data_IF_896661235998
#
_entry.id   IF_896661235998
#
_cell.length_a   1.000
_cell.length_b   1.000
_cell.length_c   1.000
_cell.angle_alpha   90.00
_cell.angle_beta   90.00
_cell.angle_gamma   90.00
#
_symmetry.space_group_name_H-M   'P 1'
#
loop_
_entity.id
_entity.type
_entity.pdbx_description
1 polymer ?
#
# COMPACT_ATOMS: atom_id res chain seq x y z
N UNK A 1 63.54 35.79 3.75
CA UNK A 1 63.45 36.07 5.33
C UNK A 1 62.46 37.30 5.46
N UNK A 2 62.09 37.41 6.29
CA UNK A 2 61.21 39.11 6.67
C UNK A 2 61.00 40.34 6.10
N UNK A 3 59.97 41.26 6.53
CA UNK A 3 58.43 40.95 7.13
C UNK A 3 58.35 42.01 6.80
N UNK A 4 56.70 42.38 6.98
CA UNK A 4 55.81 43.73 7.69
C UNK A 4 55.16 43.71 6.14
N UNK A 5 53.49 44.06 6.24
CA UNK A 5 53.24 45.00 6.63
C UNK A 5 51.78 44.76 7.51
N UNK A 6 51.54 45.97 8.66
CA UNK A 6 50.06 45.81 9.43
C UNK A 6 49.33 46.81 9.00
N UNK A 7 48.26 46.64 8.85
CA UNK A 7 47.01 47.42 9.04
C UNK A 7 46.12 47.30 7.07
N UNK A 8 44.46 46.98 7.42
CA UNK A 8 43.89 47.90 8.22
C UNK A 8 42.47 47.37 7.97
N UNK A 9 41.22 47.35 9.12
CA UNK A 9 39.88 47.06 9.39
C UNK A 9 39.27 47.84 8.21
N UNK A 10 38.71 47.71 7.17
CA UNK A 10 37.51 48.65 7.22
C UNK A 10 36.06 47.54 7.14
N UNK A 11 35.45 47.78 7.66
CA UNK A 11 33.42 46.89 8.04
C UNK A 11 32.65 47.47 6.73
N UNK A 12 32.42 46.68 5.54
CA UNK A 12 31.54 46.60 4.73
C UNK A 12 29.93 45.46 5.07
N UNK A 13 29.18 46.16 6.00
CA UNK A 13 27.84 44.72 6.00
C UNK A 13 27.29 45.01 4.85
N UNK A 14 27.49 43.56 4.61
CA UNK A 14 26.92 42.88 3.54
C UNK A 14 25.92 42.15 4.32
N UNK A 15 24.43 42.00 4.10
CA UNK A 15 23.38 41.43 4.46
C UNK A 15 23.47 39.60 3.81
N UNK A 16 23.32 38.74 4.35
CA UNK A 16 23.66 37.72 3.56
C UNK A 16 22.71 36.61 4.63
N UNK A 17 21.43 36.31 3.73
CA UNK A 17 20.42 35.40 4.45
C UNK A 17 20.75 34.02 5.58
N UNK A 18 20.27 33.54 6.57
CA UNK A 18 19.85 32.40 7.26
C UNK A 18 19.56 31.56 6.27
N UNK A 19 20.65 30.30 6.67
CA UNK A 19 20.10 29.02 6.35
C UNK A 19 20.21 28.17 7.45
N UNK A 20 19.25 27.89 8.42
CA UNK A 20 19.59 27.03 9.71
C UNK A 20 20.11 25.86 9.35
N UNK A 21 21.24 25.39 9.92
CA UNK A 21 22.24 24.45 10.13
C UNK A 21 21.34 23.74 11.52
N UNK A 22 21.01 22.35 10.95
CA UNK A 22 19.84 21.62 11.92
C UNK A 22 20.92 20.03 11.79
N UNK A 23 21.85 20.70 12.47
CA UNK A 23 22.79 19.73 13.08
C UNK A 23 22.17 18.82 14.02
N UNK A 24 22.94 17.26 13.34
CA UNK A 24 22.56 16.28 13.83
C UNK A 24 23.66 16.06 15.21
N UNK A 25 23.11 16.47 16.54
CA UNK A 25 24.46 15.70 17.42
C UNK A 25 24.71 13.89 17.23
N UNK A 26 25.32 14.05 17.17
CA UNK A 26 25.88 11.98 17.72
C UNK A 26 25.83 11.90 19.04
N UNK A 27 24.94 11.31 19.33
CA UNK A 27 24.65 9.96 20.18
C UNK A 27 25.75 9.30 20.56
N UNK A 28 25.78 8.92 21.90
CA UNK A 28 26.62 7.26 21.88
C UNK A 28 26.07 6.55 20.75
N UNK A 29 27.45 5.12 20.39
CA UNK A 29 27.01 4.23 19.46
C UNK A 29 25.70 3.45 20.06
N UNK A 30 24.90 3.30 18.66
CA UNK A 30 23.52 2.17 18.23
C UNK A 30 24.30 1.19 19.05
N UNK A 31 23.14 0.29 20.01
CA UNK A 31 23.26 -0.77 20.33
C UNK A 31 23.15 -1.77 18.85
N UNK A 32 23.67 -2.75 18.92
CA UNK A 32 23.17 -3.81 17.78
C UNK A 32 22.29 -3.99 17.27
N UNK A 33 22.05 -4.40 15.93
CA UNK A 33 20.59 -4.58 15.73
C UNK A 33 19.66 -4.98 16.63
N UNK A 34 18.49 -5.04 17.17
CA UNK A 34 17.55 -5.57 18.14
C UNK A 34 16.81 -6.77 17.01
N UNK A 35 16.84 -7.99 17.62
CA UNK A 35 16.43 -8.81 17.26
C UNK A 35 14.80 -8.66 16.30
N UNK A 36 15.08 -8.93 14.72
CA UNK A 36 13.43 -8.28 14.87
C UNK A 36 12.40 -9.36 15.17
N UNK A 37 11.49 -8.85 15.60
CA UNK A 37 10.23 -9.75 16.33
C UNK A 37 10.16 -11.03 15.13
N UNK A 38 10.17 -12.22 15.46
CA UNK A 38 9.74 -13.52 15.00
C UNK A 38 8.22 -13.78 15.07
N UNK A 39 7.35 -12.87 14.32
CA UNK A 39 6.17 -13.66 14.94
C UNK A 39 5.99 -14.92 14.31
N UNK A 40 5.20 -16.05 14.87
CA UNK A 40 4.64 -17.25 15.04
C UNK A 40 3.58 -17.01 13.88
N UNK A 41 3.54 -18.50 12.56
CA UNK A 41 3.19 -18.50 11.54
C UNK A 41 1.22 -18.53 12.41
N UNK A 42 0.37 -17.78 11.79
CA UNK A 42 -1.22 -17.89 12.31
C UNK A 42 -2.00 -18.96 12.27
N UNK A 43 -2.27 -19.47 12.95
CA UNK A 43 -3.03 -21.15 13.29
C UNK A 43 -3.93 -20.86 11.80
N UNK A 44 -4.28 -22.04 10.96
CA UNK A 44 -4.91 -22.46 9.98
C UNK A 44 -6.27 -22.76 10.65
N UNK A 45 -7.93 -21.99 9.65
CA UNK A 45 -9.28 -22.85 10.38
C UNK A 45 -9.13 -24.28 9.84
N UNK A 46 -10.40 -24.76 10.22
CA UNK A 46 -10.77 -25.73 8.90
C UNK A 46 -10.61 -25.57 7.70
N UNK A 47 -10.48 -26.13 6.98
CA UNK A 47 -10.29 -25.78 5.16
C UNK A 47 -12.17 -26.23 4.78
N UNK A 48 -12.25 -25.06 4.24
CA UNK A 48 -13.22 -25.00 3.47
C UNK A 48 -13.50 -26.03 1.81
N UNK A 49 -11.92 -25.36 1.19
CA UNK A 49 -12.16 -25.37 0.15
C UNK A 49 -10.71 -25.04 -0.42
N UNK A 50 -10.18 -26.14 -1.50
CA UNK A 50 -9.15 -26.25 -2.36
C UNK A 50 -8.72 -25.77 -3.26
N UNK A 51 -8.42 -24.77 -4.17
CA UNK A 51 -8.09 -24.35 -5.51
C UNK A 51 -6.75 -24.89 -5.45
N UNK A 52 -6.26 -25.85 -6.83
CA UNK A 52 -5.47 -25.83 -7.32
C UNK A 52 -4.99 -25.42 -8.56
N UNK A 53 -4.39 -24.54 -9.54
CA UNK A 53 -3.79 -24.28 -10.53
C UNK A 53 -4.07 -25.48 -11.74
N UNK A 54 -3.71 -26.79 -11.36
CA UNK A 54 -4.64 -27.97 -12.26
C UNK A 54 -5.94 -27.84 -12.25
N UNK A 55 -6.78 -27.48 -11.26
CA UNK A 55 -7.99 -27.40 -11.11
C UNK A 55 -9.09 -25.89 -12.05
N UNK A 56 -7.69 -25.04 -11.64
CA UNK A 56 -8.44 -23.82 -12.55
C UNK A 56 -8.16 -24.00 -14.32
N UNK A 57 -6.90 -25.24 -14.16
CA UNK A 57 -6.78 -24.82 -16.00
C UNK A 57 -7.97 -25.79 -16.66
N UNK A 58 -8.78 -26.63 -16.00
CA UNK A 58 -10.14 -27.33 -16.69
C UNK A 58 -11.48 -26.27 -16.40
N UNK A 59 -11.65 -25.52 -16.14
CA UNK A 59 -12.38 -24.74 -15.88
C UNK A 59 -12.81 -23.70 -17.45
N UNK A 60 -13.74 -23.57 -17.67
CA UNK A 60 -14.35 -22.26 -18.68
C UNK A 60 -13.12 -21.23 -18.60
N UNK A 61 -12.50 -21.27 -18.74
CA UNK A 61 -11.52 -19.97 -18.56
C UNK A 61 -11.82 -18.97 -19.83
N UNK A 62 -12.15 -17.54 -19.08
CA UNK A 62 -12.38 -16.85 -19.56
C UNK A 62 -11.61 -16.54 -21.22
N UNK A 63 -12.09 -16.55 -22.57
CA UNK A 63 -11.07 -15.58 -23.52
C UNK A 63 -10.11 -14.93 -23.17
N UNK A 64 -8.95 -15.05 -23.36
CA UNK A 64 -7.63 -13.92 -22.80
C UNK A 64 -7.88 -12.45 -24.05
N UNK A 65 -8.99 -12.56 -24.81
CA UNK A 65 -8.98 -11.69 -24.99
C UNK A 65 -9.91 -10.81 -24.21
N UNK A 66 -11.13 -11.32 -23.58
CA UNK A 66 -11.63 -10.65 -22.34
C UNK A 66 -11.17 -10.37 -21.23
N UNK A 67 -9.69 -11.29 -20.90
CA UNK A 67 -9.29 -11.36 -19.85
C UNK A 67 -8.03 -9.64 -19.84
N UNK A 68 -8.58 -8.29 -20.18
CA UNK A 68 -8.16 -7.07 -20.18
C UNK A 68 -8.53 -5.97 -19.26
N UNK A 69 -7.58 -5.98 -18.54
CA UNK A 69 -7.96 -4.25 -17.79
C UNK A 69 -8.56 -3.45 -18.46
N UNK A 70 -10.14 -3.12 -18.21
CA UNK A 70 -10.80 -1.69 -18.87
C UNK A 70 -11.76 -1.33 -17.64
N UNK A 71 -11.47 0.44 -18.38
CA UNK A 71 -12.66 0.90 -17.36
C UNK A 71 -11.76 1.65 -15.98
N UNK A 72 -10.18 1.70 -16.37
CA UNK A 72 -9.24 2.44 -15.06
C UNK A 72 -9.75 3.64 -14.89
N UNK A 73 -10.01 4.14 -13.78
CA UNK A 73 -10.17 5.06 -12.97
C UNK A 73 -9.37 5.33 -11.69
N UNK A 74 -8.95 6.54 -11.44
CA UNK A 74 -8.33 6.99 -10.55
C UNK A 74 -9.89 7.64 -9.50
N UNK A 75 -10.08 6.72 -8.33
CA UNK A 75 -11.07 6.72 -7.55
C UNK A 75 -10.93 8.40 -5.80
N UNK A 76 -9.71 7.39 -5.45
CA UNK A 76 -9.27 8.76 -4.66
C UNK A 76 -7.46 8.20 -4.35
N UNK A 77 -7.52 9.25 -2.99
CA UNK A 77 -6.15 8.72 -2.54
C UNK A 77 -5.64 9.63 -1.05
N UNK A 78 -5.02 9.20 -0.93
CA UNK A 78 -5.02 9.97 0.75
C UNK A 78 -3.18 9.58 0.99
N UNK A 79 -2.81 10.57 1.71
CA UNK A 79 -1.35 10.20 2.88
C UNK A 79 -1.67 9.68 3.75
N UNK A 80 -0.44 9.18 4.76
CA UNK A 80 -0.61 8.52 5.91
C UNK A 80 0.62 9.97 6.44
N UNK A 81 0.27 10.48 7.88
CA UNK A 81 0.96 11.49 8.14
C UNK A 81 2.09 10.31 9.00
N UNK A 82 3.16 10.97 9.67
CA UNK A 82 4.11 10.66 11.01
C UNK A 82 3.86 10.92 11.81
N UNK A 83 2.33 10.54 12.80
CA UNK A 83 2.33 10.97 14.13
C UNK A 83 2.21 10.20 14.95
N UNK A 84 1.96 9.80 16.30
CA UNK A 84 1.83 8.87 17.14
C UNK A 84 -0.07 8.81 17.00
N UNK A 85 -1.00 9.44 16.96
CA UNK A 85 -2.28 9.41 16.19
C UNK A 85 -2.49 8.66 15.05
N UNK A 86 -2.96 8.28 14.72
CA UNK A 86 -3.13 7.21 13.24
C UNK A 86 -3.64 8.87 12.26
N UNK A 87 -3.18 9.27 11.15
CA UNK A 87 -3.78 10.47 10.81
C UNK A 87 -3.31 10.61 9.54
N UNK A 88 -4.61 10.38 8.32
CA UNK A 88 -4.81 10.30 7.49
C UNK A 88 -4.64 12.04 6.64
N UNK A 89 -4.17 12.56 5.26
CA UNK A 89 -4.29 13.81 4.31
C UNK A 89 -5.70 12.92 3.00
N UNK A 90 -6.73 13.56 3.03
CA UNK A 90 -7.41 13.68 2.04
C UNK A 90 -7.87 14.53 1.29
N UNK A 91 -8.08 14.61 -0.02
CA UNK A 91 -6.91 13.66 -1.01
C UNK A 91 -5.70 13.92 -0.45
N UNK A 92 -5.36 12.62 -1.10
CA UNK A 92 -3.33 12.68 -0.73
C UNK A 92 -2.91 13.13 -2.19
N UNK A 93 -1.66 13.30 -1.89
CA UNK A 93 -0.91 14.55 -2.87
C UNK A 93 0.59 13.83 -2.54
N UNK A 94 1.02 12.80 -3.97
CA UNK A 94 1.91 11.97 -3.85
C UNK A 94 3.03 12.99 -4.01
N UNK A 95 4.61 12.50 -3.92
CA UNK A 95 5.63 13.00 -4.10
C UNK A 95 5.31 13.54 -5.46
N UNK A 96 6.35 14.79 -5.57
CA UNK A 96 6.50 15.11 -7.30
C UNK A 96 8.33 14.92 -7.68
N UNK A 97 8.18 14.27 -8.92
CA UNK A 97 9.49 13.83 -9.49
C UNK A 97 10.30 15.02 -9.72
N UNK A 98 11.39 15.39 -9.06
CA UNK A 98 12.26 16.53 -8.88
C UNK A 98 13.68 16.28 -8.49
N UNK A 99 14.32 15.38 -9.93
CA UNK A 99 15.81 14.89 -9.79
C UNK A 99 16.59 15.91 -9.13
N UNK A 100 17.90 15.37 -8.29
CA UNK A 100 18.67 16.44 -8.24
C UNK A 100 19.44 16.63 -9.57
N UNK A 101 20.22 18.14 -9.57
CA UNK A 101 20.99 18.49 -11.11
C UNK A 101 22.22 17.90 -10.94
N UNK A 102 22.84 16.84 -10.17
CA UNK A 102 23.84 15.62 -9.99
C UNK A 102 23.23 14.58 -9.53
N UNK A 103 23.65 13.85 -10.03
CA UNK A 103 23.49 12.38 -9.67
C UNK A 103 24.13 11.79 -8.40
N UNK A 104 23.95 11.99 -7.04
CA UNK A 104 24.09 11.52 -6.07
C UNK A 104 24.24 10.28 -5.73
N UNK A 105 25.45 10.05 -4.61
CA UNK A 105 25.62 8.59 -4.24
C UNK A 105 24.80 8.11 -3.48
N UNK A 106 23.76 7.27 -3.29
CA UNK A 106 22.51 7.12 -2.54
C UNK A 106 23.30 6.28 -1.49
N UNK A 107 22.79 6.16 -0.08
CA UNK A 107 23.14 5.14 0.58
C UNK A 107 21.58 4.12 0.76
N UNK A 108 22.26 2.38 1.03
CA UNK A 108 21.59 1.81 1.00
C UNK A 108 20.44 1.90 2.09
N UNK A 109 19.34 1.52 1.82
CA UNK A 109 17.76 1.40 2.56
C UNK A 109 17.95 1.04 3.67
N UNK A 110 17.70 1.67 5.20
CA UNK A 110 18.08 1.70 6.14
C UNK A 110 16.95 1.82 7.32
N UNK A 111 16.40 1.25 8.03
CA UNK A 111 15.36 1.37 8.79
C UNK A 111 14.09 0.06 8.81
N UNK A 112 13.13 0.47 9.68
CA UNK A 112 11.87 -0.07 9.77
C UNK A 112 11.01 -0.23 9.03
N UNK A 113 10.59 -1.13 8.05
CA UNK A 113 9.51 -1.01 7.17
C UNK A 113 8.68 -2.09 7.57
N UNK A 114 7.38 -1.97 7.73
CA UNK A 114 6.12 -2.52 7.50
C UNK A 114 5.92 -2.83 6.38
N UNK A 115 5.71 -4.63 6.62
CA UNK A 115 4.85 -5.37 5.40
C UNK A 115 3.74 -4.65 5.22
N UNK A 116 2.63 -4.37 5.55
CA UNK A 116 1.37 -3.50 5.92
C UNK A 116 1.35 -2.20 6.43
N UNK A 117 1.33 -1.21 5.59
CA UNK A 117 1.52 0.24 6.26
C UNK A 117 0.24 0.52 7.02
N UNK A 118 -0.73 -0.51 6.37
CA UNK A 118 -2.22 0.28 6.67
C UNK A 118 -2.70 -0.39 8.22
N UNK A 119 -1.77 -1.76 8.28
CA UNK A 119 -2.65 -2.74 9.15
C UNK A 119 -1.32 -2.11 10.91
N UNK A 120 -0.20 -2.03 9.94
CA UNK A 120 0.80 -1.56 10.75
C UNK A 120 -0.01 0.32 12.12
N UNK A 121 -0.38 0.60 11.07
CA UNK A 121 -1.05 1.88 11.83
C UNK A 121 -2.60 1.84 12.13
N UNK A 122 -3.56 0.84 11.48
CA UNK A 122 -4.97 1.06 11.71
C UNK A 122 -5.23 -0.88 11.74
N UNK A 123 -4.81 -1.41 12.97
CA UNK A 123 -4.25 -2.88 12.59
C UNK A 123 -6.26 -3.41 12.45
N UNK A 124 -7.06 -2.61 13.84
CA UNK A 124 -8.31 -3.67 13.26
C UNK A 124 -9.17 -3.37 12.16
N UNK A 125 -8.62 -2.01 11.18
CA UNK A 125 -9.46 -1.48 10.22
C UNK A 125 -8.27 -1.27 9.16
N UNK A 126 -7.69 -2.06 8.66
CA UNK A 126 -6.73 -1.71 7.77
C UNK A 126 -7.11 -0.75 6.63
N UNK A 127 -8.68 -1.41 6.38
CA UNK A 127 -8.77 -0.89 4.44
C UNK A 127 -9.58 0.56 5.12
N UNK A 128 -10.18 0.70 6.46
CA UNK A 128 -10.75 2.35 6.36
C UNK A 128 -10.49 3.20 6.11
N UNK A 129 -9.29 3.75 5.75
CA UNK A 129 -8.51 4.71 5.32
C UNK A 129 -8.58 4.80 4.07
N UNK A 130 -8.95 3.96 2.92
CA UNK A 130 -9.23 4.01 1.63
C UNK A 130 -10.52 4.32 1.49
N UNK A 131 -11.50 3.51 2.04
CA UNK A 131 -13.25 3.54 2.22
C UNK A 131 -13.41 5.35 2.61
N UNK A 132 -12.91 5.77 3.40
CA UNK A 132 -12.84 7.12 3.97
C UNK A 132 -12.74 8.25 3.18
N UNK A 133 -11.30 7.57 2.31
CA UNK A 133 -11.00 8.71 1.36
C UNK A 133 -12.39 8.52 0.38
N UNK A 134 -12.22 7.49 -0.26
CA UNK A 134 -13.75 7.15 -1.38
C UNK A 134 -15.07 8.07 -0.83
N UNK A 135 -15.27 7.77 0.26
CA UNK A 135 -16.60 8.33 1.08
C UNK A 135 -16.60 9.99 0.91
N UNK A 136 -15.05 10.66 1.22
CA UNK A 136 -14.86 12.17 1.14
C UNK A 136 -14.52 12.38 -0.22
N UNK A 137 -13.86 12.18 -1.14
CA UNK A 137 -13.17 12.71 -2.42
C UNK A 137 -14.47 12.38 -3.50
N UNK A 138 -15.44 10.95 -3.50
CA UNK A 138 -16.14 10.78 -4.20
C UNK A 138 -17.76 10.34 -3.46
N UNK A 139 -18.28 10.89 -3.17
CA UNK A 139 -19.06 10.20 -2.30
C UNK A 139 -20.33 9.69 -3.04
N UNK A 140 -20.52 10.18 -4.64
CA UNK A 140 -21.73 9.04 -5.36
C UNK A 140 -20.95 7.85 -5.92
N UNK A 141 -19.59 7.52 -5.94
CA UNK A 141 -19.14 6.68 -6.57
C UNK A 141 -19.50 5.36 -5.73
N UNK A 142 -19.72 5.67 -4.26
CA UNK A 142 -20.67 4.68 -3.34
C UNK A 142 -22.15 4.58 -3.65
N UNK A 143 -22.77 5.42 -3.60
CA UNK A 143 -24.01 5.80 -3.90
C UNK A 143 -24.82 5.28 -4.17
N UNK A 144 -24.45 5.35 -5.89
CA UNK A 144 -25.58 4.74 -6.61
C UNK A 144 -24.32 4.76 -8.14
N UNK A 145 -24.35 3.57 -8.52
CA UNK A 145 -23.52 3.18 -9.82
C UNK A 145 -24.59 1.74 -9.84
N UNK A 146 -25.24 1.92 -11.68
CA UNK A 146 -25.62 1.16 -12.25
C UNK A 146 -24.81 -0.86 -12.55
N UNK A 147 -23.14 -0.32 -12.03
CA UNK A 147 -22.62 -1.19 -12.24
C UNK A 147 -21.92 -1.68 -10.40
N UNK A 148 -22.52 -2.67 -9.70
CA UNK A 148 -21.68 -3.31 -8.15
C UNK A 148 -20.19 -3.54 -8.57
N UNK A 149 -19.37 -2.93 -7.26
CA UNK A 149 -18.67 -3.37 -7.15
C UNK A 149 -18.57 -4.66 -6.90
N UNK A 150 -17.57 -5.27 -7.25
CA UNK A 150 -17.44 -6.64 -7.20
C UNK A 150 -16.55 -7.13 -5.76
N UNK A 151 -15.55 -6.83 -6.51
CA UNK A 151 -14.05 -7.36 -5.79
C UNK A 151 -13.46 -5.20 -5.02
N UNK A 152 -12.94 -5.80 -3.66
CA UNK A 152 -12.35 -4.72 -3.26
C UNK A 152 -11.09 -5.55 -3.15
N UNK A 153 -9.70 -4.97 -2.92
CA UNK A 153 -8.32 -5.62 -2.73
C UNK A 153 -7.23 -4.92 -2.34
N UNK A 154 -6.23 -5.05 -2.01
CA UNK A 154 -4.45 -4.15 -1.65
C UNK A 154 -4.34 -4.88 -3.07
N UNK A 155 -3.40 -4.12 -3.53
CA UNK A 155 -2.02 -4.68 -4.35
C UNK A 155 -1.77 -5.68 -4.39
N UNK A 156 -1.07 -6.16 -2.76
CA UNK A 156 -0.34 -6.67 -2.59
C UNK A 156 -1.28 -8.02 -2.39
N UNK A 157 -2.45 -7.99 -2.25
CA UNK A 157 -3.19 -9.53 -2.31
C UNK A 157 -3.47 -9.90 -3.75
N UNK A 158 -3.72 -8.74 -4.77
CA UNK A 158 -3.77 -9.02 -5.67
C UNK A 158 -2.67 -9.71 -6.49
N UNK A 159 -1.30 -8.80 -6.53
CA UNK A 159 -0.15 -9.64 -6.50
C UNK A 159 0.51 -11.05 -5.86
N UNK A 160 -0.22 -11.55 -4.98
CA UNK A 160 0.05 -12.38 -4.52
C UNK A 160 -0.72 -13.81 -5.14
N UNK A 161 -2.09 -13.37 -5.23
CA UNK A 161 -2.95 -14.37 -6.28
C UNK A 161 -2.17 -14.65 -7.74
N UNK A 162 -1.68 -13.13 -8.17
CA UNK A 162 -0.90 -13.04 -9.50
C UNK A 162 0.24 -14.21 -9.90
N UNK A 163 1.19 -14.02 -8.40
CA UNK A 163 2.03 -14.54 -7.98
C UNK A 163 1.78 -16.49 -8.00
N UNK A 164 0.53 -16.21 -7.49
CA UNK A 164 0.31 -17.80 -7.10
C UNK A 164 -0.27 -18.57 -8.75
N UNK A 165 -1.26 -17.75 -9.44
CA UNK A 165 -1.62 -18.28 -10.97
C UNK A 165 0.04 -18.89 -11.86
N UNK A 166 0.99 -17.56 -11.15
CA UNK A 166 1.91 -18.20 -12.26
C UNK A 166 3.11 -19.19 -11.88
N UNK A 167 2.51 -20.16 -10.59
CA UNK A 167 3.44 -21.14 -10.38
C UNK A 167 4.57 -20.59 -9.77
N UNK A 168 4.35 -19.41 -9.04
CA UNK A 168 5.61 -19.35 -7.72
C UNK A 168 4.42 -19.40 -6.26
N UNK A 169 5.41 -20.75 -5.43
CA UNK A 169 4.94 -21.51 -4.38
C UNK A 169 5.17 -20.52 -2.89
N UNK A 170 5.57 -19.35 -2.80
CA UNK A 170 6.01 -18.59 -2.24
C UNK A 170 4.62 -18.45 -1.37
N UNK A 171 4.65 -19.18 0.12
CA UNK A 171 2.89 -18.86 0.79
C UNK A 171 2.65 -17.59 0.97
N UNK A 172 1.25 -17.72 1.29
CA UNK A 172 0.48 -16.09 1.63
C UNK A 172 -0.89 -16.16 2.41
N UNK A 173 -1.42 -15.30 3.03
CA UNK A 173 -2.52 -15.14 3.56
C UNK A 173 -3.39 -13.97 3.52
N UNK A 174 -4.78 -14.49 3.64
CA UNK A 174 -5.41 -13.13 3.05
C UNK A 174 -6.91 -13.70 3.83
N UNK A 175 -7.90 -12.69 4.31
CA UNK A 175 -9.34 -12.47 4.26
C UNK A 175 -9.96 -12.12 3.51
N UNK A 176 -10.95 -13.21 3.12
CA UNK A 176 -12.32 -12.88 2.33
C UNK A 176 -13.16 -12.70 3.32
N UNK A 177 -13.86 -11.54 3.10
CA UNK A 177 -15.32 -11.10 3.66
C UNK A 177 -16.14 -10.92 2.38
N UNK A 178 -17.14 -10.91 3.16
CA UNK A 178 -18.29 -10.41 1.80
C UNK A 178 -19.75 -9.60 2.99
N UNK A 179 -19.71 -8.71 2.21
CA UNK A 179 -20.08 -7.55 2.56
C UNK A 179 -21.30 -7.32 1.31
N UNK A 180 -22.82 -7.16 1.53
CA UNK A 180 -23.67 -7.43 0.38
C UNK A 180 -23.00 -8.37 -0.42
N UNK A 181 -23.04 -7.61 -2.02
CA UNK A 181 -22.71 -8.61 -2.60
C UNK A 181 -21.39 -8.39 -3.39
N UNK A 182 -20.61 -7.58 -2.76
CA UNK A 182 -18.92 -7.08 -2.45
C UNK A 182 -18.35 -8.16 -1.93
N UNK A 183 -17.36 -9.02 -2.75
CA UNK A 183 -16.07 -9.41 -2.06
C UNK A 183 -14.75 -8.75 -1.69
N UNK A 184 -14.45 -8.38 -0.31
CA UNK A 184 -13.45 -7.71 0.08
C UNK A 184 -11.92 -8.95 0.31
N UNK A 185 -10.82 -8.78 -0.57
CA UNK A 185 -9.78 -9.84 -0.36
C UNK A 185 -8.82 -9.05 0.53
N UNK A 186 -8.67 -9.18 1.70
CA UNK A 186 -7.34 -8.30 3.35
C UNK A 186 -6.34 -9.05 3.10
N UNK A 187 -5.26 -8.29 2.79
CA UNK A 187 -3.89 -8.43 3.55
C UNK A 187 -4.05 -9.10 4.86
N UNK A 188 -3.28 -10.50 4.86
CA UNK A 188 -3.19 -11.01 6.57
C UNK A 188 -1.98 -11.50 6.50
N UNK A 189 -0.56 -10.50 7.04
CA UNK A 189 0.61 -10.87 7.50
C UNK A 189 -0.08 -11.78 9.51
N UNK A 190 1.81 -11.72 9.43
CA UNK A 190 1.31 -12.97 11.01
C UNK A 190 1.40 -11.57 11.91
N UNK A 191 1.70 -10.20 11.63
CA UNK A 191 1.38 -9.33 12.68
C UNK A 191 1.65 -7.99 11.86
N UNK A 192 0.10 -7.60 12.64
CA UNK A 192 0.13 -5.71 11.78
C UNK A 192 1.61 -5.22 11.94
N UNK A 193 2.62 -5.45 13.00
CA UNK A 193 3.74 -5.02 13.22
C UNK A 193 4.95 -5.91 11.85
N UNK A 194 4.12 -6.51 11.31
CA UNK A 194 5.45 -7.52 10.71
C UNK A 194 6.03 -6.61 10.00
N UNK A 195 7.56 -6.69 10.10
CA UNK A 195 8.65 -5.43 9.21
C UNK A 195 9.34 -6.59 7.96
N UNK A 196 9.56 -5.98 7.09
CA UNK A 196 10.85 -6.46 6.14
C UNK A 196 12.17 -6.88 6.64
N UNK A 197 12.42 -8.14 6.49
CA UNK A 197 13.64 -8.52 6.79
C UNK A 197 15.18 -8.14 5.87
N UNK A 198 16.21 -7.89 6.37
CA UNK A 198 17.54 -7.91 6.05
C UNK A 198 17.03 -7.00 4.31
N UNK A 199 16.61 -5.60 4.73
CA UNK A 199 15.90 -4.81 3.54
C UNK A 199 17.41 -4.09 3.13
N UNK A 200 17.39 -4.50 1.97
CA UNK A 200 18.85 -4.00 0.86
C UNK A 200 18.32 -3.42 -0.31
N UNK A 201 19.18 -2.96 -0.77
CA UNK A 201 18.75 -1.84 -1.96
C UNK A 201 18.40 -0.41 -2.26
N UNK A 202 17.68 0.61 -3.09
CA UNK A 202 17.47 1.87 -2.76
C UNK A 202 16.01 2.40 -3.02
N UNK A 203 14.92 1.33 -2.75
CA UNK A 203 13.61 1.40 -3.15
C UNK A 203 13.31 2.81 -2.53
N UNK A 204 13.21 2.88 -1.31
CA UNK A 204 13.06 3.94 -0.01
C UNK A 204 13.96 5.58 -0.47
N UNK A 205 15.30 4.73 -0.62
CA UNK A 205 16.28 6.15 -0.44
C UNK A 205 16.22 6.83 -1.85
N UNK A 206 16.25 6.01 -3.24
CA UNK A 206 16.20 6.33 -4.04
C UNK A 206 15.10 7.39 -4.45
N UNK A 207 13.65 7.27 -4.32
CA UNK A 207 12.58 8.40 -4.29
C UNK A 207 13.06 9.78 -3.03
N UNK A 208 13.22 9.37 -2.05
CA UNK A 208 13.41 10.29 -1.08
C UNK A 208 14.03 11.66 -1.84
N UNK A 209 15.14 11.02 -2.49
CA UNK A 209 16.53 11.96 -3.26
C UNK A 209 16.08 12.61 -4.52
N UNK A 210 15.21 11.45 -5.07
CA UNK A 210 14.53 12.04 -6.56
C UNK A 210 13.24 12.69 -6.36
N UNK A 211 11.97 13.29 -5.31
CA UNK A 211 11.47 13.90 -5.03
C UNK A 211 11.21 15.01 -4.39
N UNK A 212 9.76 15.42 -4.54
CA UNK A 212 9.51 16.35 -3.30
C UNK A 212 8.10 16.31 -3.13
N UNK A 213 8.00 16.16 -1.68
CA UNK A 213 6.72 16.51 -1.31
C UNK A 213 5.98 18.16 -1.33
N UNK A 214 4.68 18.27 -1.70
CA UNK A 214 3.59 19.27 -1.68
C UNK A 214 3.81 20.03 -0.34
N UNK A 215 3.96 21.13 -0.10
CA UNK A 215 4.03 22.08 1.06
C UNK A 215 2.57 21.06 2.33
N UNK A 216 1.69 20.62 1.64
CA UNK A 216 0.47 20.72 2.17
C UNK A 216 0.62 18.68 2.71
N UNK A 217 1.37 18.11 2.21
CA UNK A 217 1.68 17.19 2.16
C UNK A 217 2.78 16.62 2.85
N UNK A 218 3.05 17.78 3.61
CA UNK A 218 4.49 17.82 4.28
C UNK A 218 4.38 16.90 5.72
N UNK A 219 5.32 16.27 5.74
CA UNK A 219 5.17 14.90 7.12
C UNK A 219 4.74 13.51 6.78
N UNK A 220 4.01 13.13 5.68
CA UNK A 220 3.62 12.27 4.78
C UNK A 220 4.39 11.29 5.27
N UNK A 221 4.39 10.02 5.38
CA UNK A 221 5.17 8.90 5.48
C UNK A 221 5.20 8.19 4.36
N UNK A 222 3.66 7.94 3.57
CA UNK A 222 2.82 6.98 2.34
C UNK A 222 2.27 8.20 1.68
N UNK A 223 2.10 7.40 0.46
CA UNK A 223 0.86 8.44 -0.55
C UNK A 223 0.59 6.83 -1.09
N UNK A 224 -0.97 6.89 -1.25
CA UNK A 224 -1.73 5.98 -1.01
C UNK A 224 -2.78 6.30 -2.66
N UNK A 225 -3.29 5.59 -3.28
CA UNK A 225 -4.55 5.62 -4.88
C UNK A 225 -4.96 4.52 -4.50
N UNK A 226 -5.93 4.82 -5.29
CA UNK A 226 -7.68 3.87 -5.03
C UNK A 226 -8.00 3.82 -6.57
N UNK A 227 -7.72 2.74 -6.99
CA UNK A 227 -8.18 2.41 -8.55
C UNK A 227 -9.60 1.76 -8.85
N UNK A 228 -10.34 2.04 -9.49
CA UNK A 228 -11.29 1.26 -9.93
C UNK A 228 -11.15 0.81 -11.36
N UNK A 229 -11.03 0.19 -11.72
CA UNK A 229 -11.38 -1.09 -12.74
C UNK A 229 -12.32 -2.31 -13.13
N UNK A 230 -12.38 -2.29 -14.51
CA UNK A 230 -12.96 -4.21 -15.07
C UNK A 230 -11.71 -4.73 -15.54
N UNK A 231 -12.64 -6.13 -14.97
CA UNK A 231 -11.04 -7.43 -15.48
C UNK A 231 -12.09 -8.47 -15.44
N UNK A 232 -12.52 -8.74 -16.70
CA UNK A 232 -12.69 -10.45 -16.61
C UNK A 232 -13.87 -10.45 -16.53
N UNK A 233 -15.05 -9.68 -16.45
CA UNK A 233 -16.31 -8.75 -16.13
C UNK A 233 -16.61 -8.14 -14.90
N UNK A 234 -15.39 -8.56 -13.95
CA UNK A 234 -15.84 -7.74 -12.82
C UNK A 234 -15.14 -6.63 -12.08
N UNK A 235 -15.84 -5.56 -12.00
CA UNK A 235 -15.86 -4.13 -11.54
C UNK A 235 -14.86 -4.88 -9.98
N UNK A 236 -13.37 -4.46 -10.00
CA UNK A 236 -12.83 -3.93 -8.81
C UNK A 236 -12.09 -2.83 -8.61
N UNK A 237 -12.05 -2.94 -6.85
CA UNK A 237 -11.56 -1.38 -6.55
C UNK A 237 -10.50 -1.88 -5.90
N UNK A 238 -8.74 -1.30 -6.32
CA UNK A 238 -7.70 -1.72 -5.80
C UNK A 238 -7.03 -0.45 -5.15
N UNK A 239 -6.23 -1.12 -3.63
CA UNK A 239 -5.81 -0.15 -3.19
C UNK A 239 -4.25 -0.30 -3.19
N UNK A 240 -3.77 0.69 -3.98
CA UNK A 240 -2.16 0.58 -4.58
C UNK A 240 -1.16 1.36 -3.71
N UNK A 241 -0.47 0.69 -2.97
CA UNK A 241 0.66 1.93 -2.26
C UNK A 241 1.31 2.35 -3.34
N UNK A 242 1.72 3.66 -2.76
CA UNK A 242 2.84 4.18 -3.91
C UNK A 242 3.18 4.27 -4.99
N UNK A 243 2.58 4.75 -6.14
CA UNK A 243 3.60 5.05 -7.38
C UNK A 243 4.27 5.75 -7.77
N UNK A 244 5.40 5.53 -7.37
CA UNK A 244 6.51 5.82 -8.18
C UNK A 244 6.82 6.54 -9.35
N UNK A 245 6.16 7.55 -9.78
CA UNK A 245 6.23 8.58 -10.62
C UNK A 245 6.73 7.76 -12.04
N UNK A 246 5.16 7.20 -12.38
CA UNK A 246 4.31 6.89 -13.79
C UNK A 246 3.06 7.61 -14.19
N UNK A 247 3.43 8.34 -15.01
CA UNK A 247 2.21 9.16 -15.51
C UNK A 247 0.82 8.18 -15.11
N UNK A 248 -0.52 8.64 -15.47
CA UNK A 248 -1.56 8.00 -15.55
C UNK A 248 -1.39 7.13 -17.25
N UNK A 249 -1.10 7.78 -17.74
CA UNK A 249 -0.79 7.32 -19.42
C UNK A 249 0.41 6.01 -19.45
N UNK A 250 1.49 5.88 -18.44
CA UNK A 250 2.07 5.11 -18.20
C UNK A 250 1.61 3.80 -17.66
N UNK A 251 0.83 3.94 -16.89
CA UNK A 251 0.34 2.83 -16.22
C UNK A 251 -0.87 2.83 -17.28
N UNK A 252 -1.49 3.32 -17.82
CA UNK A 252 -2.86 2.81 -18.54
C UNK A 252 -1.78 2.58 -20.07
N UNK A 253 -0.65 2.34 -20.23
CA UNK A 253 0.13 1.94 -21.28
C UNK A 253 0.51 0.23 -21.04
N UNK A 254 0.72 0.27 -19.51
CA UNK A 254 1.23 -1.33 -19.34
C UNK A 254 -0.13 -1.84 -19.02
N UNK A 255 -1.08 -1.13 -18.84
CA UNK A 255 -2.32 -2.07 -18.79
C UNK A 255 -3.08 -2.43 -20.09
N UNK A 256 -2.81 -1.02 -21.26
CA UNK A 256 -3.45 -1.32 -22.56
C UNK A 256 -2.82 -2.38 -23.30
N UNK A 257 -0.81 -2.14 -23.09
CA UNK A 257 -0.30 -2.95 -23.96
C UNK A 257 -0.19 -4.27 -23.44
N UNK A 258 -0.90 -4.89 -22.63
CA UNK A 258 -1.03 -6.15 -22.28
C UNK A 258 0.51 -6.57 -21.14
N UNK A 259 0.24 -7.50 -20.46
CA UNK A 259 1.25 -7.96 -19.41
C UNK A 259 1.52 -8.71 -20.45
N UNK A 260 2.74 -9.80 -20.52
CA UNK A 260 3.33 -10.64 -21.17
C UNK A 260 2.81 -11.73 -20.32
N UNK A 261 2.19 -12.55 -20.46
CA UNK A 261 1.97 -13.94 -19.70
C UNK A 261 2.80 -14.26 -19.91
N UNK A 262 3.75 -14.82 -19.75
CA UNK A 262 5.07 -16.15 -19.73
C UNK A 262 3.96 -17.96 -19.58
N UNK A 263 3.90 -18.00 -20.94
CA UNK A 263 3.12 -19.59 -20.61
C UNK A 263 4.47 -20.30 -20.05
N UNK A 264 4.22 -21.38 -18.86
CA UNK A 264 5.13 -22.26 -18.11
C UNK A 264 4.32 -23.06 -18.48
N UNK A 265 5.08 -24.60 -18.40
CA UNK A 265 4.30 -25.83 -19.33
C UNK A 265 4.43 -26.36 -17.17
N UNK A 266 3.14 -27.61 -17.38
CA UNK A 266 2.98 -27.79 -16.34
C UNK A 266 3.43 -27.94 -14.67
N UNK A 267 1.82 -27.94 -14.30
CA UNK A 267 1.68 -27.52 -12.85
C UNK A 267 1.16 -29.05 -12.16
N UNK A 268 1.87 -28.76 -10.70
CA UNK A 268 1.26 -29.42 -9.97
C UNK A 268 0.53 -28.63 -8.56
N UNK A 269 -0.08 -29.49 -7.78
CA UNK A 269 -1.38 -29.02 -6.97
C UNK A 269 -0.58 -28.10 -5.80
N UNK A 270 -0.93 -26.89 -5.14
CA UNK A 270 -0.67 -25.96 -4.52
C UNK A 270 -1.80 -25.89 -3.72
N UNK A 271 -2.13 -25.46 -2.48
CA UNK A 271 -3.13 -25.29 -1.45
C UNK A 271 -3.64 -23.95 -1.17
N UNK A 272 -4.28 -23.71 -1.49
CA UNK A 272 -5.10 -22.13 -1.21
C UNK A 272 -6.71 -22.35 -0.45
N UNK A 273 -5.97 -21.64 1.07
CA UNK A 273 -6.82 -21.80 1.99
C UNK A 273 -7.96 -20.41 2.18
N UNK A 274 -9.15 -20.78 1.94
CA UNK A 274 -9.99 -19.49 2.43
C UNK A 274 -10.29 -19.84 4.24
N UNK A 275 -10.38 -18.97 4.30
CA UNK A 275 -10.70 -18.58 5.89
C UNK A 275 -11.57 -17.78 6.09
N UNK A 276 -12.70 -18.25 6.73
CA UNK A 276 -14.54 -18.07 7.06
C UNK A 276 -14.38 -16.78 7.68
N UNK A 277 -15.16 -15.57 7.12
CA UNK A 277 -15.51 -14.56 8.12
C UNK A 277 -16.94 -14.29 8.09
N UNK A 278 -17.38 -14.26 9.52
CA UNK A 278 -18.88 -14.76 10.07
C UNK A 278 -19.00 -12.85 10.14
N UNK A 279 -20.04 -12.48 8.88
CA UNK A 279 -20.70 -11.31 8.46
C UNK A 279 -21.74 -11.56 10.11
N UNK A 280 -21.53 -11.05 11.21
CA UNK A 280 -22.80 -10.59 12.21
C UNK A 280 -23.66 -9.60 11.54
N UNK A 281 -25.05 -9.93 11.15
CA UNK A 281 -25.87 -8.97 10.54
C UNK A 281 -26.56 -8.33 11.84
N UNK A 282 -26.13 -7.24 12.34
CA UNK A 282 -27.28 -6.02 13.02
C UNK A 282 -28.36 -5.68 12.03
N UNK A 283 -29.29 -7.19 12.04
CA UNK A 283 -30.89 -6.73 12.12
C UNK A 283 -31.59 -5.84 13.10
N UNK A 284 -31.44 -4.58 12.89
CA UNK A 284 -32.58 -3.97 13.62
C UNK A 284 -34.35 -4.56 14.07
N UNK A 285 -35.09 -3.62 14.78
CA UNK A 285 -36.14 -3.91 14.93
C UNK A 285 -36.92 -5.25 15.09
N UNK A 286 -37.53 -5.27 16.87
CA UNK A 286 -38.71 -4.82 16.78
C UNK A 286 -39.21 -4.67 18.53
N UNK A 287 -40.21 -4.15 19.11
CA UNK A 287 -40.10 -3.69 20.25
C UNK A 287 -41.14 -4.13 21.34
N UNK A 288 -41.05 -4.23 22.35
CA UNK A 288 -41.92 -4.27 23.59
C UNK A 288 -41.44 -5.97 24.00
N UNK A 289 -40.69 -5.24 25.77
CA UNK A 289 -41.75 -5.90 26.85
C UNK A 289 -40.88 -5.30 27.65
N UNK A 290 -42.01 -4.18 28.81
CA UNK A 290 -41.84 -4.33 30.15
C UNK A 290 -41.48 -5.13 30.87
N UNK A 291 -41.16 -5.20 32.31
CA UNK A 291 -40.78 -5.84 33.37
C UNK A 291 -39.95 -5.80 34.05
N UNK A 292 -39.10 -4.99 34.74
CA UNK A 292 -39.10 -4.87 36.56
C UNK A 292 -38.80 -6.41 36.75
N UNK A 293 -37.80 -5.47 37.84
CA UNK A 293 -36.77 -6.42 38.91
C UNK A 293 -37.52 -6.99 40.18
N UNK A 294 -36.88 -8.12 41.16
CA UNK A 294 -36.22 -7.23 41.96
C UNK A 294 -34.05 -7.43 41.30
#
# INVERSE_FOLDING_TARGET
MSANHRGYSSNFRGRGANRGRYGWRRGPSMPLASPTPSYPPLPLGPEIACVSIAKLAKDDAIPIEKARVSDCQLVASYNWLDKPKPTIIIPGLPPRWNPPSETPQLKEDSGVFYRDRNASRLPLHPMEPAIESILRTRPSFAAVSSTPIDIVACGSTLGNLLRFTSGDEKPFRMLVNVVGSTVHLIRREKSPNETIDDVRGYGHTFPDAYTTSDREARGSASHQRILSYCFGGLRSVLFVPECKSKSLEQIDLVFNQGVPLRRFESYKSVEVEFIEVEAKHDDETDPKHAGIFP
#
